data_IF_009951067774
#
_entry.id   IF_009951067774
#
_cell.length_a   1.000
_cell.length_b   1.000
_cell.length_c   1.000
_cell.angle_alpha   90.00
_cell.angle_beta   90.00
_cell.angle_gamma   90.00
#
_symmetry.space_group_name_H-M   'P 1'
#
loop_
_entity.id
_entity.type
_entity.pdbx_description
1 polymer ?
#
# COMPACT_ATOMS: atom_id res chain seq x y z
N UNK A 1 -15.70 -19.04 4.10
CA UNK A 1 -14.60 -18.33 3.56
C UNK A 1 -14.95 -17.39 4.35
N UNK A 2 -13.54 -16.45 4.59
CA UNK A 2 -13.95 -15.23 4.65
C UNK A 2 -12.91 -14.30 3.52
N UNK A 3 -12.82 -12.98 2.96
CA UNK A 3 -11.48 -12.25 3.01
C UNK A 3 -11.91 -10.80 2.84
N UNK A 4 -10.75 -10.65 2.65
CA UNK A 4 -10.27 -9.17 2.69
C UNK A 4 -9.59 -8.35 1.18
N UNK A 5 -10.42 -7.42 1.13
CA UNK A 5 -9.70 -6.13 -0.31
C UNK A 5 -10.49 -4.65 0.39
N UNK A 6 -9.54 -4.05 -0.72
CA UNK A 6 -9.50 -2.81 -0.65
C UNK A 6 -8.99 -2.14 0.43
N UNK A 7 -7.98 -2.22 0.82
CA UNK A 7 -6.98 -1.80 1.46
C UNK A 7 -6.02 -2.31 2.54
N UNK A 8 -4.61 -2.32 3.02
CA UNK A 8 -3.68 -2.84 3.61
C UNK A 8 -4.73 -3.39 5.09
N UNK A 9 -4.74 -4.25 5.58
CA UNK A 9 -5.14 -4.58 6.91
C UNK A 9 -4.03 -4.59 8.05
N UNK A 10 -4.46 -4.41 9.08
CA UNK A 10 -3.53 -4.46 10.31
C UNK A 10 -3.09 -5.80 10.31
N UNK A 11 -1.55 -6.04 10.87
CA UNK A 11 -1.34 -7.46 10.39
C UNK A 11 -1.51 -8.12 11.39
N UNK A 12 -2.18 -7.77 13.20
CA UNK A 12 -2.63 -7.93 14.30
C UNK A 12 -4.19 -8.29 13.78
N UNK A 13 -4.87 -8.25 13.26
CA UNK A 13 -6.20 -8.33 13.02
C UNK A 13 -6.24 -9.27 11.62
N UNK A 14 -5.17 -9.49 11.16
CA UNK A 14 -4.92 -10.24 9.75
C UNK A 14 -4.83 -11.72 10.37
N UNK A 15 -3.98 -11.43 11.31
CA UNK A 15 -3.57 -12.92 11.69
C UNK A 15 -4.76 -13.47 12.68
N UNK A 16 -5.01 -13.32 13.32
CA UNK A 16 -6.94 -13.05 14.36
C UNK A 16 -7.57 -13.90 13.24
N UNK A 17 -7.99 -13.22 12.15
CA UNK A 17 -8.73 -13.84 10.75
C UNK A 17 -8.08 -14.97 10.53
N UNK A 18 -6.99 -14.84 10.19
CA UNK A 18 -6.53 -16.28 9.66
C UNK A 18 -6.36 -17.41 10.44
N UNK A 19 -6.23 -17.20 11.90
CA UNK A 19 -6.42 -17.98 13.06
C UNK A 19 -8.04 -18.73 13.45
N UNK A 20 -8.67 -17.70 12.98
CA UNK A 20 -9.93 -17.60 13.34
C UNK A 20 -10.46 -19.22 12.62
N UNK A 21 -10.03 -19.01 10.97
CA UNK A 21 -10.41 -19.04 9.98
C UNK A 21 -10.07 -20.57 9.72
N UNK A 22 -8.76 -21.27 10.12
CA UNK A 22 -7.99 -22.34 10.44
C UNK A 22 -8.44 -23.13 11.50
N UNK A 23 -8.94 -22.49 12.71
CA UNK A 23 -9.43 -23.31 13.77
C UNK A 23 -11.04 -23.56 13.69
N UNK A 24 -11.91 -22.90 12.78
CA UNK A 24 -13.02 -23.37 12.63
C UNK A 24 -13.32 -23.88 11.29
N UNK A 25 -12.11 -24.54 10.52
CA UNK A 25 -12.03 -25.52 9.24
C UNK A 25 -12.67 -24.26 8.17
N UNK A 26 -12.49 -22.83 8.03
CA UNK A 26 -12.78 -22.09 7.11
C UNK A 26 -11.85 -21.80 6.59
N UNK A 27 -11.51 -20.81 5.41
CA UNK A 27 -10.34 -20.51 4.72
C UNK A 27 -10.20 -18.44 4.68
N UNK A 28 -9.42 -18.24 4.65
CA UNK A 28 -9.15 -16.60 4.99
C UNK A 28 -8.10 -16.67 3.57
N UNK A 29 -8.74 -15.75 2.87
CA UNK A 29 -8.00 -15.13 1.66
C UNK A 29 -7.89 -13.71 1.69
N UNK A 30 -6.89 -12.96 1.76
CA UNK A 30 -6.30 -11.79 1.55
C UNK A 30 -6.71 -11.54 -0.05
N UNK A 31 -6.82 -10.43 -0.69
CA UNK A 31 -7.34 -9.95 -1.92
C UNK A 31 -6.92 -8.70 -2.35
N UNK A 32 -6.29 -8.22 -3.25
CA UNK A 32 -5.74 -7.06 -3.61
C UNK A 32 -6.27 -6.17 -4.83
N UNK A 33 -6.45 -5.61 -5.40
CA UNK A 33 -6.67 -5.20 -6.38
C UNK A 33 -7.23 -3.78 -6.68
N UNK A 34 -7.49 -3.11 -7.94
CA UNK A 34 -7.53 -1.85 -8.28
C UNK A 34 -9.20 -1.97 -9.24
N UNK A 35 -9.81 -0.66 -9.10
CA UNK A 35 -10.98 -0.32 -9.73
C UNK A 35 -10.80 -0.76 -11.64
N UNK A 36 -9.71 0.15 -11.63
CA UNK A 36 -8.89 -0.46 -13.04
C UNK A 36 -8.45 -1.92 -13.57
N UNK A 37 -8.96 -2.38 -13.02
CA UNK A 37 -8.73 -4.05 -13.16
C UNK A 37 -9.93 -4.84 -12.74
N UNK A 38 -10.92 -4.38 -12.75
CA UNK A 38 -12.29 -4.82 -12.18
C UNK A 38 -12.28 -5.62 -10.88
N UNK A 39 -11.82 -5.07 -9.81
CA UNK A 39 -11.71 -5.25 -8.83
C UNK A 39 -10.89 -6.55 -7.80
N UNK A 40 -10.32 -7.49 -8.40
CA UNK A 40 -9.46 -8.61 -8.54
C UNK A 40 -8.11 -8.70 -9.19
N UNK A 41 -6.90 -8.44 -8.95
CA UNK A 41 -5.68 -8.88 -9.72
C UNK A 41 -5.00 -10.00 -8.80
N UNK A 42 -5.25 -10.36 -7.66
CA UNK A 42 -4.19 -11.12 -6.89
C UNK A 42 -5.05 -11.61 -5.85
N UNK A 43 -4.36 -12.89 -5.20
CA UNK A 43 -5.25 -13.16 -3.77
C UNK A 43 -3.58 -13.73 -3.23
N UNK A 44 -4.22 -14.04 -2.01
CA UNK A 44 -2.76 -15.12 -1.23
C UNK A 44 -3.76 -16.24 -0.94
N UNK A 45 -3.39 -17.20 -1.64
CA UNK A 45 -4.12 -18.55 -1.19
C UNK A 45 -4.18 -18.61 0.60
N UNK A 46 -5.15 -19.26 0.93
CA UNK A 46 -5.61 -19.71 2.26
C UNK A 46 -4.37 -20.69 3.29
N UNK A 47 -3.78 -21.48 2.08
CA UNK A 47 -2.57 -22.39 3.19
C UNK A 47 -2.03 -21.55 3.30
N UNK A 48 -1.51 -20.30 2.92
CA UNK A 48 -0.23 -19.04 3.61
C UNK A 48 -0.80 -18.25 4.04
N UNK A 49 -2.00 -18.06 4.55
CA UNK A 49 -2.38 -17.04 5.28
C UNK A 49 -1.87 -16.44 6.75
N UNK A 50 -1.22 -17.86 7.33
CA UNK A 50 -0.46 -17.83 8.05
C UNK A 50 1.10 -16.94 8.20
N UNK A 51 1.61 -18.29 7.43
CA UNK A 51 3.47 -18.71 6.96
C UNK A 51 3.41 -16.80 6.23
N UNK A 52 2.50 -16.38 5.16
CA UNK A 52 3.01 -15.04 4.16
C UNK A 52 1.91 -13.60 5.07
N UNK A 53 1.84 -13.38 5.99
CA UNK A 53 0.85 -12.36 6.83
C UNK A 53 1.27 -10.70 5.78
N UNK A 54 0.34 -10.59 5.43
CA UNK A 54 1.08 -8.63 4.44
C UNK A 54 1.10 -9.22 2.97
N UNK A 55 1.42 -10.52 2.86
CA UNK A 55 0.82 -10.53 1.09
C UNK A 55 -0.48 -10.50 0.71
N UNK A 56 -0.30 -10.52 -0.67
CA UNK A 56 -1.13 -10.19 -1.52
C UNK A 56 -1.36 -11.49 -2.25
N UNK A 57 -0.77 -12.17 -2.59
CA UNK A 57 -0.33 -13.44 -3.05
C UNK A 57 0.30 -13.47 -4.34
N UNK A 58 -0.77 -14.03 -5.08
CA UNK A 58 -0.46 -14.82 -6.29
C UNK A 58 -1.05 -14.00 -7.42
N UNK A 59 -1.11 -13.74 -8.65
CA UNK A 59 -2.20 -13.49 -9.61
C UNK A 59 -3.46 -14.49 -9.75
N UNK A 60 -4.43 -13.64 -9.86
CA UNK A 60 -5.91 -14.29 -10.41
C UNK A 60 -5.33 -14.92 -11.42
N UNK A 61 -6.28 -16.43 -11.83
CA UNK A 61 -6.41 -17.03 -13.02
C UNK A 61 -6.53 -16.40 -13.91
N UNK A 62 -5.26 -16.23 -15.06
CA UNK A 62 -5.39 -15.62 -16.17
C UNK A 62 -4.81 -14.38 -16.36
N UNK A 63 -4.20 -13.99 -15.05
CA UNK A 63 -3.52 -13.04 -14.96
C UNK A 63 -2.32 -13.13 -14.99
N UNK A 64 -1.47 -12.03 -14.61
CA UNK A 64 0.52 -11.66 -14.70
C UNK A 64 0.39 -10.49 -13.45
N UNK A 65 0.97 -11.17 -13.03
CA UNK A 65 1.85 -10.08 -12.04
C UNK A 65 3.28 -9.82 -12.23
N UNK A 66 4.10 -8.66 -12.74
CA UNK A 66 5.59 -8.11 -12.78
C UNK A 66 5.61 -6.98 -11.90
N UNK A 67 6.92 -7.23 -12.04
CA UNK A 67 7.95 -5.48 -11.49
C UNK A 67 8.73 -5.25 -12.86
N UNK A 68 8.65 -3.75 -12.53
CA UNK A 68 9.77 -3.01 -13.21
C UNK A 68 10.73 -2.01 -12.24
N UNK A 69 11.61 -1.83 -12.67
CA UNK A 69 12.62 -0.60 -12.27
C UNK A 69 12.02 1.17 -12.83
N UNK A 70 13.09 1.53 -12.32
CA UNK A 70 12.99 2.94 -12.86
C UNK A 70 13.00 3.37 -13.80
N UNK A 71 13.71 2.38 -14.80
CA UNK A 71 14.01 2.61 -16.28
C UNK A 71 13.15 1.88 -16.59
N UNK A 72 12.23 1.36 -16.24
CA UNK A 72 11.25 -0.01 -17.07
C UNK A 72 11.26 -1.44 -17.79
N UNK A 73 13.22 -1.72 -17.03
CA UNK A 73 13.18 -2.86 -17.05
C UNK A 73 12.75 -3.84 -16.00
N UNK A 74 12.42 -5.36 -16.55
CA UNK A 74 12.05 -6.51 -15.55
C UNK A 74 13.09 -6.70 -14.27
N UNK A 75 12.46 -6.84 -13.59
CA UNK A 75 12.84 -6.76 -11.87
C UNK A 75 12.61 -8.51 -11.95
N UNK A 76 13.74 -9.49 -11.81
CA UNK A 76 13.52 -10.64 -11.90
C UNK A 76 14.26 -11.52 -10.29
N UNK A 77 14.47 -10.73 -9.78
CA UNK A 77 15.05 -11.02 -8.33
C UNK A 77 14.32 -11.18 -7.44
N UNK A 78 13.86 -11.85 -6.40
CA UNK A 78 12.96 -11.66 -5.16
C UNK A 78 13.61 -10.93 -3.92
N UNK A 79 12.82 -10.55 -3.76
CA UNK A 79 13.11 -9.39 -2.58
C UNK A 79 13.39 -8.04 -3.27
N UNK A 80 13.67 -7.84 -4.34
CA UNK A 80 13.68 -6.20 -5.14
C UNK A 80 12.60 -5.53 -5.05
N UNK A 81 12.61 -4.43 -5.00
CA UNK A 81 11.25 -3.07 -5.07
C UNK A 81 11.38 -2.82 -6.42
N UNK A 82 10.52 -2.63 -6.47
CA UNK A 82 9.47 -2.11 -8.19
C UNK A 82 8.33 -1.86 -8.51
N UNK A 83 7.87 -1.09 -9.53
CA UNK A 83 6.83 -0.79 -9.52
C UNK A 83 6.19 -1.83 -9.92
N UNK A 84 4.88 -2.37 -9.97
CA UNK A 84 3.82 -3.05 -9.54
C UNK A 84 2.95 -2.96 -11.37
N UNK A 85 3.38 -3.94 -12.15
CA UNK A 85 2.45 -3.84 -13.09
C UNK A 85 1.32 -5.47 -13.12
N UNK A 86 0.50 -5.01 -14.03
CA UNK A 86 -0.42 -6.55 -13.93
C UNK A 86 -0.79 -6.59 -15.96
N UNK A 87 -0.98 -7.64 -15.82
CA UNK A 87 -1.56 -7.85 -17.63
C UNK A 87 -2.73 -8.89 -16.93
N UNK A 88 -3.86 -9.05 -17.61
CA UNK A 88 -5.00 -9.44 -17.64
C UNK A 88 -6.24 -8.78 -18.53
N UNK A 89 -7.13 -9.93 -18.78
CA UNK A 89 -8.35 -9.46 -19.48
C UNK A 89 -9.46 -8.52 -19.00
N UNK A 90 -9.14 -8.81 -17.40
CA UNK A 90 -9.96 -7.85 -16.82
C UNK A 90 -9.11 -6.37 -16.50
N UNK A 91 -8.31 -6.12 -16.92
CA UNK A 91 -7.71 -4.64 -17.31
C UNK A 91 -8.92 -3.91 -18.25
N UNK A 92 -9.42 -2.94 -17.31
CA UNK A 92 -10.19 -2.20 -18.36
C UNK A 92 -9.91 -1.35 -19.54
N UNK A 93 -10.55 -0.77 -20.71
CA UNK A 93 -9.64 -0.22 -21.92
C UNK A 93 -9.22 1.16 -21.74
N UNK A 94 -10.06 2.14 -20.25
CA UNK A 94 -9.56 3.35 -19.93
C UNK A 94 -10.01 3.82 -18.93
N UNK A 95 -9.91 5.16 -18.99
CA UNK A 95 -10.67 5.99 -18.36
C UNK A 95 -11.46 6.86 -19.12
N UNK A 96 -13.20 7.20 -19.01
CA UNK A 96 -14.20 8.30 -19.65
C UNK A 96 -14.59 9.20 -18.46
N UNK A 97 -13.78 10.58 -19.18
CA UNK A 97 -13.76 11.77 -18.28
C UNK A 97 -15.17 12.39 -18.64
N UNK A 98 -15.27 12.34 -19.71
CA UNK A 98 -16.66 12.90 -21.15
C UNK A 98 -17.60 11.87 -21.68
N UNK A 99 -18.49 12.31 -22.28
CA UNK A 99 -19.29 11.36 -23.01
C UNK A 99 -18.86 10.76 -23.88
N UNK A 100 -17.92 11.33 -24.98
CA UNK A 100 -17.35 11.28 -26.16
C UNK A 100 -16.01 10.23 -25.30
N UNK A 101 -15.44 10.20 -24.59
CA UNK A 101 -14.45 8.96 -24.34
C UNK A 101 -15.24 7.88 -24.24
N UNK A 102 -16.46 7.53 -24.33
CA UNK A 102 -17.11 6.21 -24.26
C UNK A 102 -17.01 5.68 -25.78
N UNK A 103 -16.88 6.43 -26.52
CA UNK A 103 -16.25 6.04 -28.03
C UNK A 103 -14.83 5.72 -28.24
N UNK A 104 -13.68 5.68 -27.04
CA UNK A 104 -12.46 5.52 -27.10
C UNK A 104 -11.86 3.56 -27.46
N UNK A 105 -11.05 3.48 -28.17
CA UNK A 105 -11.23 1.69 -27.77
C UNK A 105 -10.21 1.48 -26.26
N UNK A 106 -10.11 0.74 -26.77
CA UNK A 106 -8.89 -0.12 -25.76
C UNK A 106 -7.39 0.58 -25.77
N UNK A 107 -7.49 1.83 -24.49
CA UNK A 107 -5.96 2.21 -24.70
C UNK A 107 -4.86 1.23 -23.65
N UNK A 108 -5.23 0.79 -22.99
CA UNK A 108 -4.06 -0.25 -22.17
C UNK A 108 -3.82 -1.64 -22.50
N UNK A 109 -4.68 -2.63 -23.51
CA UNK A 109 -4.06 -3.61 -24.04
C UNK A 109 -4.22 -4.31 -23.13
N UNK A 110 -4.83 -4.88 -22.23
CA UNK A 110 -4.89 -5.12 -21.20
C UNK A 110 -3.54 -5.34 -20.26
N UNK A 111 -3.02 -4.09 -19.96
CA UNK A 111 -2.04 -3.84 -19.07
C UNK A 111 -1.93 -2.57 -18.56
N UNK A 112 -1.78 -2.50 -17.35
CA UNK A 112 -1.52 -1.32 -16.53
C UNK A 112 -0.14 -1.47 -15.07
N UNK A 113 -0.02 -0.39 -15.61
CA UNK A 113 1.43 -0.27 -14.13
C UNK A 113 0.63 0.72 -13.36
N UNK A 114 0.32 -0.35 -12.17
CA UNK A 114 -0.50 -0.08 -10.61
C UNK A 114 -0.41 1.24 -9.93
N UNK A 115 0.96 1.61 -10.47
CA UNK A 115 1.49 2.91 -9.39
C UNK A 115 1.85 2.64 -7.93
N UNK A 116 1.55 1.05 -7.58
CA UNK A 116 2.22 0.96 -6.40
C UNK A 116 3.57 -0.24 -5.97
N UNK A 117 3.98 0.39 -5.49
CA UNK A 117 5.74 -0.70 -5.09
C UNK A 117 5.54 -1.64 -4.51
N UNK A 118 6.16 -2.82 -4.98
CA UNK A 118 6.17 -4.33 -4.23
C UNK A 118 7.60 -4.99 -4.42
N UNK A 119 7.31 -6.17 -3.85
CA UNK A 119 8.52 -7.20 -4.35
C UNK A 119 7.88 -8.26 -3.93
N UNK A 120 8.45 -9.12 -4.73
CA UNK A 120 8.09 -10.78 -4.43
C UNK A 120 8.96 -11.75 -3.76
N UNK A 121 8.28 -12.57 -2.79
CA UNK A 121 9.68 -13.81 -2.44
C UNK A 121 9.94 -14.86 -3.05
N UNK A 122 10.35 -15.87 -2.72
CA UNK A 122 10.95 -17.04 -3.63
C UNK A 122 9.81 -17.66 -4.06
N UNK A 123 8.86 -18.03 -3.44
CA UNK A 123 7.69 -18.53 -3.37
C UNK A 123 6.95 -17.84 -5.03
N UNK A 124 7.00 -16.41 -5.38
CA UNK A 124 6.48 -15.81 -6.33
C UNK A 124 4.97 -14.68 -5.37
N UNK A 125 4.76 -14.67 -4.20
CA UNK A 125 3.86 -14.14 -3.89
C UNK A 125 4.56 -12.90 -3.34
N UNK A 126 3.60 -11.65 -3.57
CA UNK A 126 3.86 -10.07 -3.93
C UNK A 126 3.34 -9.94 -2.44
N UNK A 127 4.23 -8.52 -2.32
CA UNK A 127 4.12 -7.30 -1.23
C UNK A 127 4.14 -6.06 -1.33
N UNK A 128 3.00 -5.39 -0.67
CA UNK A 128 2.32 -4.38 -1.54
C UNK A 128 3.82 -3.37 -0.30
N UNK A 129 4.77 -2.05 -0.30
CA UNK A 129 5.26 -1.57 0.60
C UNK A 129 5.29 -0.21 0.49
N UNK A 130 4.09 0.38 -0.44
CA UNK A 130 4.04 1.48 -1.04
C UNK A 130 3.59 1.77 -2.02
N UNK A 131 3.30 3.52 -2.15
CA UNK A 131 2.78 4.07 -3.53
C UNK A 131 3.60 4.69 -4.76
N UNK A 132 3.80 4.94 -5.31
CA UNK A 132 4.58 5.60 -6.29
C UNK A 132 3.95 6.87 -6.02
N UNK A 133 5.74 7.71 -5.87
CA UNK A 133 5.48 9.64 -5.64
C UNK A 133 4.86 9.60 -3.79
N UNK A 134 4.61 8.15 -3.33
CA UNK A 134 4.32 8.95 -1.86
C UNK A 134 5.62 8.52 -0.95
N UNK A 135 6.93 9.39 -1.55
CA UNK A 135 7.88 8.94 -0.73
C UNK A 135 8.72 10.46 -0.99
N UNK A 136 9.45 10.86 0.20
CA UNK A 136 10.04 12.08 0.12
C UNK A 136 11.72 11.37 0.00
N UNK A 137 12.70 12.76 -0.33
CA UNK A 137 14.22 12.50 0.00
C UNK A 137 14.62 13.53 0.70
N UNK A 138 14.38 13.32 2.08
CA UNK A 138 14.93 13.67 3.37
C UNK A 138 16.42 13.62 3.32
N UNK A 139 17.15 14.64 3.08
CA UNK A 139 18.77 14.81 3.64
C UNK A 139 19.31 13.45 2.16
N UNK A 140 18.56 13.65 1.13
CA UNK A 140 19.40 12.90 0.44
C UNK A 140 18.85 11.22 0.45
N UNK A 141 17.90 10.67 1.52
CA UNK A 141 17.50 9.35 1.74
C UNK A 141 16.24 9.57 0.94
N UNK A 142 15.96 8.14 0.50
CA UNK A 142 14.46 7.67 0.07
C UNK A 142 13.61 7.29 1.33
N UNK A 143 12.41 7.85 1.54
CA UNK A 143 11.96 7.95 2.83
C UNK A 143 10.27 7.69 2.22
N UNK A 144 9.87 6.31 2.43
CA UNK A 144 8.34 5.69 2.28
C UNK A 144 7.39 6.53 3.08
N UNK A 145 6.21 7.62 2.59
CA UNK A 145 5.18 8.18 3.65
C UNK A 145 4.58 7.08 4.05
N UNK A 146 3.95 6.20 3.51
CA UNK A 146 2.82 5.09 3.88
C UNK A 146 4.05 3.87 4.16
N UNK A 147 5.07 3.67 4.78
CA UNK A 147 6.36 3.02 5.58
C UNK A 147 6.55 4.18 7.04
N UNK A 148 5.82 5.08 6.77
CA UNK A 148 6.38 5.52 8.03
C UNK A 148 4.76 6.10 8.74
N UNK A 149 3.61 5.96 7.90
CA UNK A 149 2.73 5.46 8.77
C UNK A 149 2.53 4.20 9.29
N UNK A 150 2.85 3.27 8.67
CA UNK A 150 3.06 1.66 9.06
C UNK A 150 3.68 1.52 10.32
N UNK A 151 4.75 2.37 10.43
CA UNK A 151 5.75 2.26 11.74
C UNK A 151 5.03 2.74 12.83
N UNK A 152 4.31 3.52 12.86
CA UNK A 152 3.42 4.62 13.66
C UNK A 152 2.49 3.58 13.91
N UNK A 153 2.35 3.31 13.25
CA UNK A 153 0.67 2.42 13.61
C UNK A 153 0.96 0.94 14.29
N UNK A 154 1.96 0.72 14.05
CA UNK A 154 2.44 -0.70 14.35
C UNK A 154 3.19 -0.20 16.01
N UNK A 155 4.04 0.18 15.96
CA UNK A 155 5.10 0.52 17.20
C UNK A 155 4.22 1.81 18.22
N UNK A 156 3.96 2.87 17.87
CA UNK A 156 2.97 3.58 18.68
C UNK A 156 1.19 3.42 18.84
N UNK A 157 0.77 2.78 18.38
CA UNK A 157 -0.48 2.08 18.16
C UNK A 157 -1.64 3.04 17.85
N UNK A 158 -1.44 3.78 17.35
CA UNK A 158 -1.89 4.82 16.95
C UNK A 158 -2.01 5.02 14.85
N UNK A 159 -3.22 5.88 14.72
CA UNK A 159 -3.20 6.19 13.29
C UNK A 159 -2.49 7.69 13.18
N UNK A 160 -1.93 7.61 12.15
CA UNK A 160 -1.21 8.87 11.41
C UNK A 160 -1.78 8.99 9.80
N UNK A 161 -1.67 10.27 9.88
CA UNK A 161 -1.19 10.53 8.08
C UNK A 161 0.16 11.42 7.70
N UNK A 162 1.22 10.81 7.08
CA UNK A 162 2.29 11.42 6.34
C UNK A 162 2.04 12.04 5.30
N UNK A 163 2.71 13.53 4.99
CA UNK A 163 2.64 14.42 3.82
C UNK A 163 4.41 15.21 4.14
N UNK A 164 4.75 15.80 3.19
CA UNK A 164 5.76 16.92 2.94
C UNK A 164 6.10 17.12 1.73
N UNK A 165 7.90 17.44 1.87
CA UNK A 165 8.17 17.82 0.85
C UNK A 165 9.30 17.15 1.12
N UNK A 166 10.79 16.80 0.26
CA UNK A 166 12.10 16.70 -0.38
C UNK A 166 12.87 17.19 1.37
N UNK A 167 12.28 18.66 2.21
CA UNK A 167 13.26 19.28 3.16
C UNK A 167 12.83 18.77 4.53
N UNK A 168 11.25 18.26 4.63
CA UNK A 168 10.50 17.76 6.01
C UNK A 168 9.10 17.32 5.77
N UNK A 169 8.93 16.11 6.66
CA UNK A 169 7.73 15.27 6.56
C UNK A 169 6.81 16.15 7.77
N UNK A 170 5.79 16.06 7.29
CA UNK A 170 4.64 16.54 8.49
C UNK A 170 3.90 15.14 8.56
N UNK A 171 3.87 14.75 10.13
CA UNK A 171 2.82 13.19 10.21
C UNK A 171 1.92 13.86 11.15
N UNK A 172 0.81 13.89 10.61
CA UNK A 172 -0.43 14.08 11.33
C UNK A 172 -1.19 13.03 12.33
N UNK A 173 -1.75 13.22 13.73
CA UNK A 173 -1.83 12.60 14.51
C UNK A 173 -2.74 12.95 15.36
N UNK A 174 -3.83 12.13 15.82
CA UNK A 174 -4.72 12.50 16.63
C UNK A 174 -5.14 13.03 18.26
N UNK A 175 -4.10 12.28 18.54
CA UNK A 175 -3.36 12.22 19.97
C UNK A 175 -2.39 12.89 20.49
N UNK A 176 -2.24 14.34 21.27
CA UNK A 176 -1.33 15.26 21.55
C UNK A 176 -0.12 14.96 22.31
N UNK A 177 -0.93 13.43 23.29
CA UNK A 177 0.46 13.04 24.01
C UNK A 177 1.08 12.00 23.55
N UNK A 178 0.99 11.42 21.92
CA UNK A 178 1.93 10.83 21.35
C UNK A 178 2.71 11.13 20.78
N UNK A 179 2.48 12.55 20.40
CA UNK A 179 3.86 13.74 19.82
C UNK A 179 5.49 13.60 20.00
N UNK A 180 5.79 13.06 20.75
CA UNK A 180 7.70 12.65 20.96
C UNK A 180 7.51 11.21 20.85
N UNK A 181 6.47 10.44 21.12
CA UNK A 181 6.79 9.07 21.41
C UNK A 181 6.89 9.01 19.47
N UNK A 182 5.83 9.50 18.37
CA UNK A 182 5.91 8.93 17.08
C UNK A 182 6.95 9.46 16.70
N UNK A 183 7.64 10.76 17.04
CA UNK A 183 8.31 11.14 16.24
C UNK A 183 10.26 10.09 16.78
N UNK A 184 10.00 10.31 18.51
CA UNK A 184 11.32 9.33 18.67
C UNK A 184 11.56 7.85 17.85
N UNK A 185 10.19 7.33 17.64
CA UNK A 185 9.87 6.29 16.76
C UNK A 185 10.15 6.22 15.25
N UNK A 186 9.76 7.07 14.94
CA UNK A 186 10.29 7.66 13.04
C UNK A 186 11.51 7.87 13.43
N UNK A 187 12.35 8.99 14.06
CA UNK A 187 13.74 8.76 14.05
C UNK A 187 14.57 7.83 14.04
N UNK A 188 14.17 6.42 14.87
CA UNK A 188 14.81 5.43 15.07
C UNK A 188 14.94 4.47 14.29
N UNK A 189 13.36 4.52 13.73
CA UNK A 189 13.52 3.71 12.46
C UNK A 189 13.99 4.00 11.33
N UNK A 190 13.55 5.18 11.22
CA UNK A 190 14.17 5.61 9.74
C UNK A 190 16.03 6.04 9.62
N UNK A 191 16.73 5.96 11.16
CA UNK A 191 17.86 6.58 11.17
C UNK A 191 17.73 8.03 10.27
N UNK A 192 16.75 9.06 10.30
CA UNK A 192 16.46 10.25 9.74
C UNK A 192 16.51 11.06 10.93
N UNK A 193 17.33 12.55 10.87
CA UNK A 193 17.50 13.48 11.70
C UNK A 193 16.13 13.98 12.29
N UNK A 194 15.40 14.24 13.44
CA UNK A 194 14.52 14.70 13.82
C UNK A 194 14.21 15.79 13.81
N UNK A 195 15.09 16.84 13.61
CA UNK A 195 14.51 17.81 12.51
C UNK A 195 14.02 17.73 11.08
N UNK A 196 14.05 16.42 10.40
CA UNK A 196 12.90 16.31 9.18
C UNK A 196 11.50 15.93 9.76
N UNK A 197 11.02 15.92 10.75
CA UNK A 197 9.93 15.40 11.45
C UNK A 197 8.97 16.35 12.53
N UNK A 198 8.08 16.72 11.24
CA UNK A 198 7.04 17.49 12.51
C UNK A 198 5.71 17.06 12.71
N UNK A 199 5.56 16.67 14.25
CA UNK A 199 4.24 16.28 14.45
C UNK A 199 3.47 17.57 14.55
N UNK A 200 1.93 16.95 13.69
CA UNK A 200 0.88 17.89 13.91
C UNK A 200 -0.28 17.52 14.25
N UNK A 201 -0.99 17.78 15.48
CA UNK A 201 -2.35 17.37 15.97
C UNK A 201 -3.41 17.91 15.45
N UNK A 202 -4.19 17.17 15.00
CA UNK A 202 -5.46 17.51 14.29
C UNK A 202 -6.78 16.55 14.92
N UNK A 203 -8.07 17.08 15.25
CA UNK A 203 -8.94 16.17 15.28
C UNK A 203 -9.25 15.24 14.74
N UNK A 204 -9.33 15.01 13.66
CA UNK A 204 -9.72 13.78 12.91
C UNK A 204 -8.41 13.43 11.35
N UNK A 205 -8.43 12.21 11.24
CA UNK A 205 -7.17 12.33 9.61
C UNK A 205 -8.77 12.60 8.86
N UNK A 206 -8.33 13.18 8.02
CA UNK A 206 -9.43 13.36 6.48
C UNK A 206 -9.66 12.33 5.84
N UNK A 207 -11.25 11.39 5.71
CA UNK A 207 -11.00 10.37 5.06
C UNK A 207 -12.34 10.21 4.26
N UNK A 208 -12.36 9.77 3.18
CA UNK A 208 -13.54 9.46 2.39
C UNK A 208 -14.65 8.55 2.60
N UNK A 209 -15.92 8.38 2.27
CA UNK A 209 -16.77 7.63 2.54
C UNK A 209 -16.46 6.45 2.67
N UNK A 210 -15.36 5.63 1.73
CA UNK A 210 -15.03 4.52 2.24
C UNK A 210 -13.57 4.42 3.01
N UNK A 211 -13.48 5.10 3.73
CA UNK A 211 -12.62 5.36 4.55
C UNK A 211 -10.75 5.61 4.28
N UNK A 212 -10.61 5.58 3.06
CA UNK A 212 -9.36 6.36 2.46
C UNK A 212 -9.16 7.45 2.77
N UNK A 213 -7.74 7.62 3.31
CA UNK A 213 -7.22 8.70 3.75
C UNK A 213 -6.92 10.03 2.40
N UNK A 214 -7.46 11.14 2.87
CA UNK A 214 -7.56 11.78 1.70
C UNK A 214 -6.21 13.32 2.08
N UNK A 215 -4.99 12.79 1.63
CA UNK A 215 -4.40 13.46 1.78
C UNK A 215 -4.12 15.30 1.27
N UNK A 216 -4.95 15.00 0.22
CA UNK A 216 -4.98 16.13 -0.48
C UNK A 216 -5.62 17.85 0.52
N UNK A 217 -6.35 17.22 1.91
CA UNK A 217 -6.44 17.85 2.77
C UNK A 217 -6.08 18.25 3.29
N UNK A 218 -4.90 17.39 3.88
CA UNK A 218 -3.69 18.08 4.65
C UNK A 218 -2.99 18.83 4.10
N UNK A 219 -2.53 20.12 4.94
CA UNK A 219 -1.31 21.09 4.70
C UNK A 219 -0.20 20.92 4.25
N UNK A 220 0.78 21.64 3.85
CA UNK A 220 2.23 21.05 3.57
C UNK A 220 2.98 21.95 3.92
N UNK A 221 1.95 23.49 4.39
CA UNK A 221 2.47 24.59 4.60
C UNK A 221 2.79 24.52 6.36
#
# INVERSE_FOLDING_TARGET
LLTQGGGKMPTDLNIKFAEYCRDNGKRWIATYGQSECTARMAYLPAKWALDKVGSIGIAVPNGELSLIDTDGNPITTPHTEGEMCYRGQNVTMGYARKQADLALGDERNGYIRTGDLAYFDEDGCYYIVGRMGRFLKLFGMRVGLDECEQIVQTDCGIECACVGTDEKMLVYITNADKQNEVKDTLVQKTHIVATSFQIRVINEIPKNEAGKKLYSKLSIN
#
